data_IF_907482017518
#
_entry.id   IF_907482017518
#
_cell.length_a   1.000
_cell.length_b   1.000
_cell.length_c   1.000
_cell.angle_alpha   90.00
_cell.angle_beta   90.00
_cell.angle_gamma   90.00
#
_symmetry.space_group_name_H-M   'P 1'
#
loop_
_entity.id
_entity.type
_entity.pdbx_description
1 polymer ?
#
# COMPACT_ATOMS: atom_id res chain seq x y z
N UNK A 1 -9.23 -1.49 -28.17
CA UNK A 1 -8.15 -1.08 -27.32
C UNK A 1 -8.71 0.69 -26.97
N UNK A 2 -8.91 1.39 -25.95
CA UNK A 2 -9.16 1.88 -25.85
C UNK A 2 -7.78 3.54 -25.24
N UNK A 3 -7.68 3.92 -26.08
CA UNK A 3 -6.40 4.82 -26.33
C UNK A 3 -6.53 5.75 -24.50
N UNK A 4 -5.77 5.41 -23.73
CA UNK A 4 -6.26 6.05 -22.46
C UNK A 4 -5.18 7.17 -21.90
N UNK A 5 -5.21 8.08 -21.53
CA UNK A 5 -4.23 9.15 -21.06
C UNK A 5 -4.15 8.85 -19.48
N UNK A 6 -2.83 8.18 -19.12
CA UNK A 6 -2.69 8.02 -17.66
C UNK A 6 -1.54 9.03 -17.43
N UNK A 7 -2.11 9.60 -15.88
CA UNK A 7 -0.81 10.49 -15.26
C UNK A 7 -0.53 9.72 -14.04
N UNK A 8 0.68 9.44 -14.06
CA UNK A 8 1.42 9.29 -12.43
C UNK A 8 1.89 9.81 -11.95
N UNK A 9 1.38 10.60 -10.76
CA UNK A 9 2.05 11.68 -9.46
C UNK A 9 2.81 10.73 -8.72
N UNK A 10 4.23 11.32 -8.12
CA UNK A 10 4.80 10.47 -7.53
C UNK A 10 5.56 9.42 -8.11
N UNK A 11 5.94 9.26 -9.44
CA UNK A 11 6.06 8.33 -10.43
C UNK A 11 7.74 8.06 -9.77
N UNK A 12 9.10 8.93 -9.41
CA UNK A 12 9.73 8.34 -8.57
C UNK A 12 9.76 8.13 -7.35
N UNK A 13 8.96 7.36 -6.74
CA UNK A 13 8.32 6.58 -5.61
C UNK A 13 9.53 4.93 -5.57
N UNK A 14 10.32 4.78 -4.85
CA UNK A 14 11.03 3.63 -5.55
C UNK A 14 10.42 2.26 -5.05
N UNK A 15 9.09 2.44 -4.31
CA UNK A 15 8.88 0.89 -4.25
C UNK A 15 7.38 0.86 -5.23
N UNK A 16 6.25 1.62 -4.81
CA UNK A 16 5.02 1.98 -5.20
C UNK A 16 5.15 2.81 -6.80
N UNK A 17 6.29 3.54 -7.22
CA UNK A 17 6.50 3.99 -8.71
C UNK A 17 6.92 3.05 -9.46
N UNK A 18 7.73 2.50 -9.38
CA UNK A 18 8.39 1.07 -9.86
C UNK A 18 7.00 -0.31 -10.26
N UNK A 19 6.54 -0.84 -8.84
CA UNK A 19 5.58 -1.40 -8.92
C UNK A 19 4.54 -0.90 -9.89
N UNK A 20 3.73 -0.15 -9.63
CA UNK A 20 2.40 0.64 -10.69
C UNK A 20 3.39 0.62 -11.92
N UNK A 21 4.70 0.97 -12.33
CA UNK A 21 5.06 1.71 -13.79
C UNK A 21 5.31 -0.18 -14.25
N UNK A 22 5.60 -0.95 -13.44
CA UNK A 22 5.63 -2.34 -14.13
C UNK A 22 4.42 -2.83 -14.75
N UNK A 23 3.17 -2.91 -13.77
CA UNK A 23 1.66 -2.94 -14.07
C UNK A 23 1.26 -2.77 -15.38
N UNK A 24 1.47 -1.01 -15.17
CA UNK A 24 0.56 -0.33 -16.57
C UNK A 24 1.93 -0.69 -17.85
N UNK A 25 2.65 -0.98 -17.69
CA UNK A 25 3.36 -1.29 -19.15
C UNK A 25 3.36 -2.86 -19.27
N UNK A 26 3.37 -3.56 -18.67
CA UNK A 26 2.75 -5.18 -18.71
C UNK A 26 1.31 -5.68 -18.73
N UNK A 27 0.45 -4.08 -18.93
CA UNK A 27 -0.92 -4.52 -19.31
C UNK A 27 -1.67 -4.43 -20.77
N UNK A 28 -1.44 -5.78 -21.41
CA UNK A 28 -2.06 -5.77 -22.46
C UNK A 28 -3.70 -4.95 -22.81
N UNK A 29 -4.30 -4.69 -22.01
CA UNK A 29 -5.40 -3.42 -22.14
C UNK A 29 -4.83 -2.35 -22.56
N UNK A 30 -4.21 -1.74 -21.54
CA UNK A 30 -3.48 -0.37 -22.03
C UNK A 30 -2.93 -0.25 -23.23
N UNK A 31 -1.97 -1.21 -23.65
CA UNK A 31 -1.33 -1.12 -24.44
C UNK A 31 -1.51 0.23 -26.22
N UNK A 32 -0.59 0.88 -26.02
CA UNK A 32 -1.08 2.09 -26.88
C UNK A 32 -1.19 3.16 -26.82
N UNK A 33 -1.59 3.43 -25.31
CA UNK A 33 -2.31 4.32 -24.44
C UNK A 33 -0.94 5.06 -24.03
N UNK A 34 -0.95 6.56 -23.38
CA UNK A 34 -0.31 7.68 -23.10
C UNK A 34 0.21 7.36 -21.26
N UNK A 35 1.16 7.56 -21.56
CA UNK A 35 1.73 7.38 -19.58
C UNK A 35 2.65 8.77 -19.62
N UNK A 36 2.08 9.66 -19.11
CA UNK A 36 2.86 10.77 -18.40
C UNK A 36 3.21 10.38 -17.35
N UNK A 37 4.77 10.31 -16.89
CA UNK A 37 5.53 10.43 -15.33
C UNK A 37 5.60 11.72 -14.90
N UNK A 38 5.40 11.96 -13.86
CA UNK A 38 5.27 13.20 -12.63
C UNK A 38 5.79 13.06 -11.71
N UNK A 39 7.12 13.65 -11.23
CA UNK A 39 8.13 13.70 -10.22
C UNK A 39 8.22 14.66 -10.05
N UNK A 40 8.31 15.67 -8.84
CA UNK A 40 9.37 16.85 -8.72
C UNK A 40 10.86 16.51 -8.18
N UNK A 41 11.39 15.04 -7.70
CA UNK A 41 12.60 14.70 -7.88
C UNK A 41 12.99 14.71 -9.13
N UNK A 42 13.96 15.62 -9.71
CA UNK A 42 14.43 15.28 -11.14
C UNK A 42 15.11 14.03 -11.58
N UNK A 43 16.37 13.73 -10.39
CA UNK A 43 16.89 12.40 -10.71
C UNK A 43 16.13 11.55 -10.91
N UNK A 44 15.15 11.04 -9.48
CA UNK A 44 14.16 10.03 -9.62
C UNK A 44 13.57 9.89 -11.25
N UNK A 45 12.67 11.04 -11.66
CA UNK A 45 12.08 11.17 -12.54
C UNK A 45 12.74 10.52 -14.12
N UNK A 46 14.24 11.16 -13.78
CA UNK A 46 14.80 10.84 -15.17
C UNK A 46 15.20 9.46 -15.21
N UNK A 47 15.37 8.41 -13.81
CA UNK A 47 15.95 7.38 -13.64
C UNK A 47 14.33 6.80 -14.19
N UNK A 48 13.21 6.82 -13.97
CA UNK A 48 12.04 6.18 -13.24
C UNK A 48 11.61 6.36 -15.15
N UNK A 49 12.22 7.52 -16.27
CA UNK A 49 11.63 7.33 -17.72
C UNK A 49 12.83 6.85 -18.40
N UNK A 50 13.74 6.47 -18.16
CA UNK A 50 14.85 5.77 -18.86
C UNK A 50 14.02 4.60 -18.79
N UNK A 51 14.07 4.15 -17.01
CA UNK A 51 13.29 2.95 -17.24
C UNK A 51 12.27 2.14 -17.82
N UNK A 52 10.72 3.31 -17.94
CA UNK A 52 9.60 3.08 -18.76
C UNK A 52 10.10 2.90 -20.24
N UNK A 53 11.12 3.95 -20.43
CA UNK A 53 11.63 3.78 -22.43
C UNK A 53 12.09 1.79 -22.55
N UNK A 54 12.81 1.96 -21.23
CA UNK A 54 13.42 0.17 -21.60
C UNK A 54 12.37 -0.53 -21.60
N UNK A 55 11.52 -0.01 -20.57
CA UNK A 55 10.35 -1.62 -20.40
C UNK A 55 9.48 -1.34 -21.64
N UNK A 56 9.09 -0.10 -22.30
CA UNK A 56 8.00 0.00 -23.87
C UNK A 56 8.98 -0.66 -24.83
N UNK A 57 10.37 -0.53 -25.05
CA UNK A 57 10.95 -1.34 -25.67
C UNK A 57 11.22 -2.73 -25.70
N UNK A 58 11.17 -3.36 -24.50
CA UNK A 58 11.69 -4.61 -24.32
C UNK A 58 10.12 -5.62 -23.79
N UNK A 59 9.18 -5.07 -24.04
CA UNK A 59 7.98 -5.49 -23.52
C UNK A 59 6.56 -5.54 -24.67
N UNK A 60 7.12 -4.99 -25.27
CA UNK A 60 6.04 -3.95 -26.68
C UNK A 60 5.12 -3.80 -26.14
N UNK A 61 5.12 -2.63 -25.43
CA UNK A 61 4.49 -2.06 -24.78
C UNK A 61 3.68 -1.06 -25.95
N UNK A 62 3.67 -0.29 -27.01
CA UNK A 62 3.37 0.77 -27.27
C UNK A 62 2.91 1.64 -26.87
N UNK A 63 3.37 2.23 -25.38
CA UNK A 63 2.91 3.35 -24.86
C UNK A 63 3.95 4.45 -25.30
N UNK A 64 3.37 5.36 -25.56
CA UNK A 64 3.32 6.80 -25.45
C UNK A 64 4.25 7.37 -24.31
N UNK A 65 5.29 7.96 -24.39
CA UNK A 65 5.97 7.99 -22.93
C UNK A 65 5.92 9.78 -22.61
N UNK A 66 5.77 10.39 -21.50
CA UNK A 66 6.55 11.58 -21.54
C UNK A 66 6.71 11.97 -19.74
N UNK A 67 7.38 12.71 -19.61
CA UNK A 67 8.06 13.01 -18.24
C UNK A 67 7.69 14.32 -17.92
N UNK A 68 7.10 14.81 -17.13
CA UNK A 68 6.97 16.95 -16.32
C UNK A 68 7.47 16.62 -14.59
N UNK A 69 8.12 17.69 -14.33
CA UNK A 69 8.61 18.16 -13.39
C UNK A 69 7.67 18.57 -12.63
N UNK A 70 6.67 18.85 -12.85
CA UNK A 70 4.81 19.68 -12.29
C UNK A 70 3.61 18.91 -13.11
N UNK A 71 2.60 18.67 -12.17
CA UNK A 71 1.60 17.83 -12.51
C UNK A 71 0.26 18.40 -13.61
N UNK A 72 0.68 20.35 -13.40
CA UNK A 72 -0.48 20.85 -14.30
C UNK A 72 -0.16 20.80 -16.09
N UNK A 73 1.30 20.03 -16.06
CA UNK A 73 2.08 20.45 -17.09
C UNK A 73 1.20 18.84 -18.16
N UNK A 74 0.94 17.56 -17.40
CA UNK A 74 0.95 16.54 -17.91
C UNK A 74 -0.74 16.69 -17.54
N UNK A 75 -1.56 16.78 -16.80
CA UNK A 75 -2.84 16.76 -16.57
C UNK A 75 -4.10 16.77 -17.64
N UNK A 76 -3.82 17.53 -18.50
CA UNK A 76 -4.53 17.88 -19.60
C UNK A 76 -5.14 16.50 -21.08
N UNK A 77 -6.04 16.65 -21.08
CA UNK A 77 -6.96 15.28 -21.39
C UNK A 77 -6.61 13.82 -20.37
N UNK A 78 -6.02 13.70 -19.80
CA UNK A 78 -5.81 12.88 -19.10
C UNK A 78 -7.85 12.01 -18.85
N UNK A 79 -7.53 10.40 -18.47
CA UNK A 79 -8.42 9.72 -17.67
C UNK A 79 -8.42 9.08 -16.73
N UNK A 80 -6.97 8.67 -16.22
CA UNK A 80 -7.23 8.55 -14.77
C UNK A 80 -5.74 9.58 -14.58
N UNK A 81 -5.64 9.57 -12.88
CA UNK A 81 -4.46 9.89 -12.47
C UNK A 81 -4.34 9.17 -11.14
N UNK A 82 -3.14 8.55 -11.27
CA UNK A 82 -2.27 7.77 -10.58
C UNK A 82 -1.79 8.76 -9.27
N UNK A 83 -1.81 8.96 -7.79
CA UNK A 83 -1.63 9.76 -6.49
C UNK A 83 -0.52 8.98 -5.91
N UNK A 84 0.89 8.82 -5.99
CA UNK A 84 1.52 8.37 -4.80
C UNK A 84 2.70 8.99 -4.30
N UNK A 85 2.21 10.12 -3.58
CA UNK A 85 3.22 11.43 -3.12
C UNK A 85 3.63 11.08 -1.85
N UNK A 86 4.31 11.89 -1.32
CA UNK A 86 4.60 12.13 -0.04
C UNK A 86 5.21 13.47 0.30
N UNK A 87 5.20 13.88 1.59
CA UNK A 87 5.25 15.56 1.67
C UNK A 87 7.43 15.03 2.43
N UNK A 88 8.45 15.53 1.75
CA UNK A 88 9.09 15.03 2.27
C UNK A 88 9.82 15.64 3.31
N UNK A 89 11.00 15.37 4.09
CA UNK A 89 11.75 14.18 4.05
C UNK A 89 10.75 13.26 4.70
N UNK A 90 10.27 11.99 4.12
CA UNK A 90 9.40 11.38 4.93
C UNK A 90 9.92 10.91 6.16
N UNK A 91 10.90 9.94 6.22
CA UNK A 91 11.08 9.06 7.70
C UNK A 91 11.22 10.11 8.59
N UNK A 92 12.19 11.34 8.35
CA UNK A 92 12.29 12.34 9.40
C UNK A 92 10.85 12.91 10.09
N UNK A 93 10.08 13.50 8.89
CA UNK A 93 8.51 13.78 9.30
C UNK A 93 7.84 12.63 10.35
N UNK A 94 7.93 11.47 9.44
CA UNK A 94 7.27 10.15 10.27
C UNK A 94 7.77 10.04 11.32
N UNK A 95 9.14 10.06 11.83
CA UNK A 95 9.18 10.13 13.13
C UNK A 95 9.17 10.57 13.94
N UNK A 96 9.40 12.27 13.28
CA UNK A 96 8.60 13.35 14.13
C UNK A 96 7.36 13.06 15.07
N UNK A 97 6.23 12.06 13.77
CA UNK A 97 5.05 12.18 14.38
C UNK A 97 4.59 11.26 15.47
N UNK A 98 5.69 9.97 15.54
CA UNK A 98 6.17 9.71 16.39
C UNK A 98 6.72 10.23 18.12
N UNK A 99 7.58 11.40 17.84
CA UNK A 99 8.60 11.39 19.32
C UNK A 99 7.45 12.81 19.81
N UNK A 100 6.82 13.40 19.03
CA UNK A 100 6.17 14.72 19.22
C UNK A 100 5.20 14.25 20.29
N UNK A 101 4.09 13.60 19.46
CA UNK A 101 3.58 12.81 20.75
C UNK A 101 3.59 12.07 22.53
N UNK A 102 5.18 11.71 21.93
CA UNK A 102 5.62 10.84 23.04
C UNK A 102 6.23 12.00 24.10
N UNK A 103 6.26 12.85 24.00
CA UNK A 103 6.34 13.97 24.84
C UNK A 103 5.20 14.32 25.95
N UNK A 104 4.05 14.05 25.29
CA UNK A 104 2.99 14.17 26.26
C UNK A 104 2.65 13.23 26.39
N UNK A 105 3.18 11.57 26.27
CA UNK A 105 2.86 9.97 27.06
C UNK A 105 2.12 9.59 26.27
N UNK A 106 1.93 9.84 25.19
CA UNK A 106 1.24 8.78 23.21
C UNK A 106 2.35 8.10 22.93
N UNK A 107 2.68 7.08 23.03
CA UNK A 107 3.76 6.65 22.63
C UNK A 107 2.64 5.33 21.29
N UNK A 108 2.56 5.51 20.14
CA UNK A 108 1.58 5.35 19.19
C UNK A 108 2.88 4.37 17.80
N UNK A 109 2.82 3.02 18.00
CA UNK A 109 4.03 2.24 17.39
C UNK A 109 3.87 3.08 15.55
N UNK A 110 2.72 3.03 15.43
CA UNK A 110 3.24 3.17 13.93
C UNK A 110 2.53 4.17 13.08
N UNK A 111 1.74 4.98 13.29
CA UNK A 111 1.13 6.80 13.36
C UNK A 111 0.91 6.66 12.02
N UNK A 112 0.61 5.98 10.97
CA UNK A 112 0.75 6.57 9.61
C UNK A 112 -0.52 7.35 9.11
N UNK A 113 -1.68 6.29 9.41
CA UNK A 113 -2.85 6.97 9.24
C UNK A 113 -3.78 7.38 10.90
N UNK A 114 -3.61 6.89 11.78
CA UNK A 114 -4.27 6.60 13.25
C UNK A 114 -3.39 7.75 14.55
N UNK A 115 -4.43 8.37 15.15
CA UNK A 115 -3.68 9.03 16.29
C UNK A 115 -3.33 10.42 16.15
N UNK A 116 -2.89 11.31 16.50
CA UNK A 116 -2.47 12.49 16.76
C UNK A 116 -0.90 12.54 15.57
N UNK A 117 -0.32 11.05 15.26
CA UNK A 117 0.88 10.91 14.93
C UNK A 117 0.34 10.93 12.89
N UNK A 118 -0.93 10.62 12.76
CA UNK A 118 -1.66 10.79 11.28
C UNK A 118 -2.68 11.48 10.94
N UNK A 119 -3.05 12.35 12.09
CA UNK A 119 -3.53 13.47 11.95
C UNK A 119 -2.60 14.35 11.63
N UNK A 120 -0.98 15.02 12.16
CA UNK A 120 -0.21 15.34 11.90
C UNK A 120 0.27 14.98 10.25
N UNK A 121 0.33 13.85 10.27
CA UNK A 121 0.44 13.43 8.58
C UNK A 121 -0.77 13.66 7.57
N UNK A 122 -2.08 13.88 7.89
CA UNK A 122 -3.08 14.28 7.18
C UNK A 122 -2.76 15.63 6.65
N UNK A 123 -2.66 16.53 7.67
CA UNK A 123 -2.35 17.93 7.49
C UNK A 123 -1.59 18.52 7.08
N UNK A 124 -0.25 17.95 6.74
CA UNK A 124 0.71 17.99 5.80
C UNK A 124 0.78 17.01 3.84
N UNK A 125 0.13 15.70 4.00
CA UNK A 125 -0.23 15.85 2.70
C UNK A 125 -1.43 16.06 1.85
N UNK A 126 -2.74 16.52 3.12
CA UNK A 126 -4.30 17.24 2.18
C UNK A 126 -3.39 18.19 1.46
N UNK A 127 -3.03 19.31 1.71
CA UNK A 127 -2.88 20.79 1.08
C UNK A 127 -2.34 20.21 -0.34
N UNK A 128 -1.06 19.39 -0.54
CA UNK A 128 -0.44 19.68 -1.73
C UNK A 128 -1.35 18.48 -2.59
N UNK A 129 -2.30 17.76 -2.07
CA UNK A 129 -3.13 16.86 -2.80
C UNK A 129 -4.44 17.80 -3.21
N UNK A 130 -4.45 18.65 -2.56
CA UNK A 130 -6.01 19.02 -3.09
C UNK A 130 -5.32 20.30 -3.90
N UNK A 131 -4.09 20.80 -3.82
CA UNK A 131 -3.91 21.42 -5.24
C UNK A 131 -4.12 20.83 -6.66
N UNK A 132 -3.56 19.55 -6.20
CA UNK A 132 -3.69 18.36 -7.55
C UNK A 132 -5.08 18.27 -7.95
N UNK A 133 -5.81 17.93 -6.77
CA UNK A 133 -7.24 17.65 -7.24
C UNK A 133 -8.16 19.03 -7.75
N UNK A 134 -7.70 20.29 -7.61
CA UNK A 134 -7.89 21.49 -8.32
C UNK A 134 -7.90 21.75 -9.51
N UNK A 135 -6.34 21.49 -10.03
CA UNK A 135 -5.59 21.58 -10.96
C UNK A 135 -6.11 20.62 -12.56
N UNK A 136 -6.57 19.28 -11.53
CA UNK A 136 -7.43 18.12 -12.29
C UNK A 136 -9.09 18.44 -12.84
N UNK A 137 -9.71 19.32 -11.51
CA UNK A 137 -10.82 20.06 -12.04
C UNK A 137 -11.01 20.77 -13.13
N UNK A 138 -9.96 21.72 -13.45
CA UNK A 138 -9.86 22.26 -15.01
C UNK A 138 -9.28 21.67 -16.10
N UNK A 139 -8.20 20.75 -15.87
CA UNK A 139 -7.78 20.37 -16.87
C UNK A 139 -8.17 18.54 -17.47
N UNK A 140 -9.09 18.27 -16.25
CA UNK A 140 -9.40 16.90 -16.66
C UNK A 140 -10.31 16.49 -15.83
N UNK A 141 -11.59 17.14 -15.22
CA UNK A 141 -12.75 16.89 -14.58
C UNK A 141 -13.92 15.51 -14.34
N UNK A 142 -13.13 14.85 -15.82
CA UNK A 142 -13.68 13.38 -15.84
C UNK A 142 -12.93 12.16 -15.36
N UNK A 143 -11.83 12.47 -15.27
CA UNK A 143 -10.62 11.81 -15.06
C UNK A 143 -11.13 11.26 -13.41
N UNK A 144 -10.72 9.75 -13.11
CA UNK A 144 -10.81 8.94 -12.11
C UNK A 144 -9.08 9.30 -11.52
N UNK A 145 -9.20 9.76 -9.95
CA UNK A 145 -8.18 9.60 -9.23
C UNK A 145 -7.71 8.58 -8.65
N UNK A 146 -6.97 7.70 -8.55
CA UNK A 146 -6.17 6.68 -7.94
C UNK A 146 -5.88 6.76 -6.89
N UNK A 147 -5.66 7.09 -5.79
CA UNK A 147 -5.12 7.65 -4.71
C UNK A 147 -4.55 6.37 -3.96
N UNK A 148 -3.38 6.46 -3.58
CA UNK A 148 -2.64 5.37 -2.92
C UNK A 148 -1.41 6.50 -1.65
N UNK A 149 -1.97 7.74 -2.01
CA UNK A 149 -1.34 8.57 -0.76
C UNK A 149 -1.89 7.83 0.57
N UNK A 150 -0.97 8.16 1.57
CA UNK A 150 -1.34 8.15 2.65
C UNK A 150 -1.63 9.22 3.33
N UNK A 151 -2.51 9.49 4.48
CA UNK A 151 -3.26 8.55 4.95
C UNK A 151 -4.84 8.66 4.47
N UNK A 152 -4.93 7.53 3.35
CA UNK A 152 -5.55 7.58 2.32
C UNK A 152 -7.30 7.45 2.81
N UNK A 153 -7.64 7.38 3.80
CA UNK A 153 -9.38 7.92 4.49
C UNK A 153 -9.20 8.93 4.57
N UNK A 154 -8.50 9.86 4.72
CA UNK A 154 -8.59 11.29 5.44
C UNK A 154 -8.40 11.92 3.98
N UNK A 155 -7.55 11.53 3.11
CA UNK A 155 -7.30 12.13 1.67
C UNK A 155 -8.65 11.87 0.86
N UNK A 156 -8.94 10.84 0.73
CA UNK A 156 -10.16 10.89 0.36
C UNK A 156 -11.20 11.01 0.48
N UNK A 157 -11.43 11.25 2.16
CA UNK A 157 -12.72 12.15 2.70
C UNK A 157 -12.37 13.00 2.25
N UNK A 158 -11.41 13.95 2.42
CA UNK A 158 -11.08 15.63 2.02
C UNK A 158 -11.58 15.99 0.72
N UNK A 159 -11.26 14.80 -0.27
CA UNK A 159 -11.58 15.46 -1.95
C UNK A 159 -13.02 14.89 -2.14
N UNK A 160 -13.71 13.93 -1.74
CA UNK A 160 -14.99 13.50 -1.49
C UNK A 160 -15.64 15.15 -1.03
N UNK A 161 -15.18 15.41 0.16
CA UNK A 161 -16.07 16.26 0.67
C UNK A 161 -16.09 17.68 -0.14
N UNK A 162 -14.83 18.04 -1.18
CA UNK A 162 -14.60 19.28 -1.33
C UNK A 162 -13.82 19.46 -2.79
N UNK A 163 -14.20 18.34 -3.23
CA UNK A 163 -13.96 18.56 -5.06
C UNK A 163 -15.02 17.45 -5.63
N UNK A 164 -15.47 17.90 -7.03
CA UNK A 164 -16.02 17.04 -7.93
C UNK A 164 -15.48 15.67 -8.35
N UNK A 165 -14.16 15.84 -8.49
CA UNK A 165 -13.05 14.58 -8.90
C UNK A 165 -13.53 13.38 -8.32
N UNK A 166 -13.79 12.51 -9.38
CA UNK A 166 -13.78 10.86 -8.69
C UNK A 166 -12.92 10.57 -8.15
N UNK A 167 -12.93 10.10 -6.78
CA UNK A 167 -11.83 9.44 -6.35
C UNK A 167 -11.67 8.08 -5.17
N UNK A 168 -10.93 7.13 -5.85
CA UNK A 168 -10.54 5.64 -5.23
C UNK A 168 -9.32 5.67 -4.32
N UNK A 169 -9.46 5.26 -3.42
CA UNK A 169 -8.33 5.01 -2.57
C UNK A 169 -8.20 3.11 -2.64
N UNK A 170 -6.85 2.84 -3.21
CA UNK A 170 -6.38 1.57 -3.04
C UNK A 170 -4.99 1.45 -2.06
N UNK A 171 -5.01 0.17 -1.58
CA UNK A 171 -4.57 -0.41 -0.36
C UNK A 171 -3.99 -1.43 -0.09
N UNK A 172 -2.66 -2.33 -0.12
CA UNK A 172 -2.30 -3.66 -0.44
C UNK A 172 -2.80 -4.41 1.22
N UNK A 173 -3.09 -3.09 2.13
CA UNK A 173 -3.29 -4.12 3.04
C UNK A 173 -4.10 -5.38 3.84
N UNK A 174 -5.26 -5.67 2.78
CA UNK A 174 -5.57 -7.06 2.45
C UNK A 174 -5.12 -7.79 2.57
N UNK A 175 -3.99 -8.44 1.92
CA UNK A 175 -2.82 -9.62 2.04
C UNK A 175 -2.51 -10.41 3.50
N UNK A 176 -2.30 -9.13 4.36
CA UNK A 176 -2.35 -9.35 5.54
C UNK A 176 -3.89 -10.65 6.28
N UNK A 177 -4.30 -9.94 6.06
CA UNK A 177 -5.58 -10.66 6.26
C UNK A 177 -5.59 -12.44 5.28
N UNK A 178 -5.33 -12.29 4.12
CA UNK A 178 -4.87 -13.71 3.36
C UNK A 178 -3.89 -14.33 3.68
N UNK A 179 -2.45 -13.67 4.49
CA UNK A 179 -1.48 -14.46 4.86
C UNK A 179 -2.02 -14.68 6.05
N UNK A 180 -2.94 -14.61 7.19
CA UNK A 180 -3.21 -14.78 8.17
C UNK A 180 -4.25 -15.94 7.92
N UNK A 181 -5.32 -16.03 6.99
CA UNK A 181 -5.89 -16.93 6.47
C UNK A 181 -4.81 -18.39 6.13
N UNK A 182 -4.03 -17.51 5.37
CA UNK A 182 -3.37 -19.11 4.81
C UNK A 182 -2.35 -19.76 5.65
N UNK A 183 -1.79 -19.38 6.73
CA UNK A 183 -1.26 -20.01 7.60
C UNK A 183 -2.22 -20.47 8.77
N UNK A 184 -3.53 -20.00 9.11
CA UNK A 184 -4.04 -20.79 10.03
C UNK A 184 -4.53 -21.93 9.12
N UNK A 185 -5.23 -21.88 7.91
CA UNK A 185 -5.51 -23.18 6.76
C UNK A 185 -4.39 -24.22 6.21
N UNK A 186 -3.51 -23.81 6.46
CA UNK A 186 -2.17 -23.97 5.37
C UNK A 186 -2.15 -25.56 5.53
N UNK A 187 -2.76 -25.90 6.21
CA UNK A 187 -3.16 -28.20 6.24
C UNK A 187 -3.58 -28.55 5.53
N UNK A 188 -4.82 -27.65 5.83
CA UNK A 188 -6.55 -27.64 4.80
C UNK A 188 -6.65 -27.43 3.76
N UNK A 189 -5.63 -26.20 3.25
CA UNK A 189 -5.83 -25.47 1.87
C UNK A 189 -4.31 -26.51 1.36
N UNK A 190 -3.62 -26.58 1.67
CA UNK A 190 -2.35 -27.47 0.96
C UNK A 190 -0.97 -26.12 0.76
N UNK A 191 -1.55 -25.10 1.87
CA UNK A 191 -0.73 -23.65 1.64
C UNK A 191 1.13 -23.87 2.43
N UNK A 192 2.17 -24.25 1.48
CA UNK A 192 2.88 -23.87 1.95
C UNK A 192 3.60 -22.91 2.75
N UNK A 193 3.54 -22.78 4.01
CA UNK A 193 4.10 -21.84 5.05
C UNK A 193 6.03 -21.45 5.18
N UNK A 194 6.84 -20.89 4.73
CA UNK A 194 7.68 -20.53 4.73
C UNK A 194 8.62 -20.37 6.81
N UNK A 195 9.66 -20.78 6.70
CA UNK A 195 9.92 -20.65 8.63
C UNK A 195 10.48 -19.13 8.26
N UNK A 196 10.12 -18.35 8.90
CA UNK A 196 10.55 -17.31 9.25
C UNK A 196 8.99 -16.22 9.15
N UNK A 197 7.82 -17.09 9.09
CA UNK A 197 6.26 -16.24 8.86
C UNK A 197 6.06 -16.22 10.61
N UNK A 198 6.41 -15.24 11.06
CA UNK A 198 6.25 -14.93 12.42
C UNK A 198 4.92 -13.96 13.32
N UNK A 199 4.74 -12.92 12.00
CA UNK A 199 3.69 -12.22 12.25
C UNK A 199 3.47 -11.25 10.53
N UNK A 200 2.56 -10.31 10.77
CA UNK A 200 1.91 -9.66 9.54
C UNK A 200 2.53 -8.12 9.41
N UNK A 201 3.86 -7.53 10.92
CA UNK A 201 4.26 -6.69 10.94
C UNK A 201 4.48 -5.71 9.04
N UNK A 202 4.94 -4.35 9.56
CA UNK A 202 4.87 -3.74 8.55
C UNK A 202 6.68 -3.25 8.55
N UNK A 203 7.58 -4.95 9.04
CA UNK A 203 8.83 -4.72 8.67
C UNK A 203 9.14 -5.48 7.54
N UNK A 204 10.55 -5.18 7.36
CA UNK A 204 11.36 -5.45 5.95
C UNK A 204 11.71 -7.24 5.79
N UNK A 205 12.09 -7.67 6.88
CA UNK A 205 12.07 -9.17 7.65
C UNK A 205 10.92 -9.83 7.35
N UNK A 206 9.78 -9.65 7.13
CA UNK A 206 8.41 -10.53 7.35
C UNK A 206 7.90 -10.14 6.35
N UNK A 207 7.62 -9.25 5.21
CA UNK A 207 7.28 -8.93 4.07
C UNK A 207 7.79 -10.18 3.24
N UNK A 208 8.74 -11.06 3.05
CA UNK A 208 8.77 -12.04 2.12
C UNK A 208 8.11 -13.39 2.24
N UNK A 209 8.00 -13.89 3.58
CA UNK A 209 7.57 -14.83 4.23
C UNK A 209 5.76 -14.88 3.90
N UNK A 210 5.61 -13.28 4.71
CA UNK A 210 4.08 -12.72 4.56
C UNK A 210 3.50 -12.75 3.29
N UNK A 211 3.81 -12.54 1.77
CA UNK A 211 3.74 -12.53 0.41
C UNK A 211 3.79 -13.94 0.48
N UNK A 212 4.76 -14.91 0.21
CA UNK A 212 4.79 -16.19 0.14
C UNK A 212 3.52 -16.68 -0.06
N UNK A 213 3.11 -16.34 1.75
CA UNK A 213 1.74 -16.94 1.77
C UNK A 213 0.77 -16.68 1.17
N UNK A 214 0.52 -15.23 1.40
CA UNK A 214 -0.63 -14.51 0.86
C UNK A 214 -0.86 -14.74 -0.68
N UNK A 215 0.83 -15.06 -1.62
CA UNK A 215 -0.09 -15.06 -3.13
C UNK A 215 -0.78 -16.43 -3.59
N UNK A 216 -0.23 -17.45 -2.42
CA UNK A 216 -0.74 -18.82 -2.36
C UNK A 216 -2.48 -19.08 -1.89
N UNK A 217 -2.83 -18.31 -0.82
CA UNK A 217 -4.39 -18.09 -0.40
C UNK A 217 -4.86 -17.15 -1.04
N UNK A 218 -4.74 -16.32 -2.05
CA UNK A 218 -5.47 -15.40 -2.71
C UNK A 218 -6.10 -16.20 -3.96
N UNK A 219 -5.29 -17.62 -4.38
CA UNK A 219 -5.59 -18.24 -5.36
C UNK A 219 -7.32 -19.19 -4.70
N UNK A 220 -6.92 -19.74 -3.74
CA UNK A 220 -7.61 -20.44 -3.10
C UNK A 220 -8.82 -20.28 -2.23
N UNK A 221 -8.83 -18.70 -1.75
CA UNK A 221 -10.23 -18.38 -0.85
C UNK A 221 -10.45 -16.59 -1.14
N UNK A 222 -11.79 -16.71 -0.95
CA UNK A 222 -12.20 -15.24 -1.10
C UNK A 222 -12.61 -14.57 0.20
N UNK A 223 -11.90 -13.65 0.42
CA UNK A 223 -11.84 -12.90 1.75
C UNK A 223 -12.99 -11.36 1.41
N UNK A 224 -13.93 -11.27 1.44
CA UNK A 224 -15.05 -10.49 1.69
C UNK A 224 -14.54 -9.88 3.45
N UNK A 225 -14.02 -8.08 2.77
CA UNK A 225 -14.06 -7.62 3.98
C UNK A 225 -15.03 -5.98 4.27
N UNK A 226 -15.20 -5.42 5.20
CA UNK A 226 -15.42 -3.95 5.52
C UNK A 226 -15.10 -3.08 6.32
N UNK A 227 -14.92 -1.70 6.31
CA UNK A 227 -13.85 -1.02 7.24
C UNK A 227 -13.70 0.17 6.32
N UNK A 228 -12.56 0.96 7.29
CA UNK A 228 -11.46 2.03 7.00
C UNK A 228 -10.27 1.21 6.62
N UNK A 229 -9.46 1.96 5.55
CA UNK A 229 -7.94 1.42 5.64
C UNK A 229 -7.41 1.18 6.89
N UNK A 230 -6.51 0.18 7.14
CA UNK A 230 -6.28 -0.38 8.19
C UNK A 230 -7.15 -0.53 9.29
N UNK A 231 -8.17 -0.85 9.31
CA UNK A 231 -9.10 -0.85 10.27
C UNK A 231 -9.96 -1.69 9.78
N UNK A 232 -9.97 -2.87 8.34
CA UNK A 232 -10.87 -3.47 7.63
C UNK A 232 -11.04 -5.43 8.85
N UNK A 233 -12.60 -5.27 8.31
CA UNK A 233 -12.92 -6.77 9.47
C UNK A 233 -13.51 -7.49 8.15
N UNK A 234 -13.16 -8.82 8.68
CA UNK A 234 -13.44 -9.84 7.53
C UNK A 234 -14.60 -10.51 7.75
N UNK A 235 -15.84 -9.87 6.62
CA UNK A 235 -17.52 -10.29 6.73
C UNK A 235 -18.03 -11.63 6.64
N UNK A 236 -16.83 -12.61 5.58
CA UNK A 236 -17.01 -13.56 4.28
C UNK A 236 -16.17 -14.18 4.09
N UNK A 237 -15.70 -15.70 4.22
CA UNK A 237 -13.99 -16.40 4.29
C UNK A 237 -15.13 -17.77 3.25
N UNK A 238 -14.70 -17.71 1.97
CA UNK A 238 -15.22 -18.84 0.82
C UNK A 238 -14.15 -19.68 0.07
N UNK A 239 -14.34 -20.69 0.29
CA UNK A 239 -13.03 -21.43 -0.60
C UNK A 239 -13.44 -21.23 -2.34
N UNK A 240 -12.50 -20.30 -3.19
CA UNK A 240 -13.07 -20.23 -4.50
C UNK A 240 -13.24 -21.32 -5.92
N UNK A 241 -13.42 -22.55 -5.17
CA UNK A 241 -13.43 -23.96 -6.18
C UNK A 241 -14.93 -24.40 -5.60
N UNK A 242 -15.14 -24.10 -4.33
CA UNK A 242 -16.47 -25.26 -4.16
C UNK A 242 -17.45 -23.98 -3.33
N UNK A 243 -16.93 -22.65 -2.97
CA UNK A 243 -18.17 -21.81 -2.37
C UNK A 243 -18.14 -22.66 -1.25
N UNK A 244 -17.36 -23.48 -0.58
CA UNK A 244 -17.55 -23.56 1.01
C UNK A 244 -17.43 -22.87 2.09
N UNK A 245 -18.28 -22.07 2.96
CA UNK A 245 -18.31 -21.42 4.32
C UNK A 245 -16.85 -21.85 4.85
N UNK A 246 -15.70 -21.21 4.75
CA UNK A 246 -14.25 -21.85 5.70
C UNK A 246 -14.47 -20.73 6.64
N UNK A 247 -14.95 -19.81 7.27
CA UNK A 247 -15.08 -19.03 8.19
C UNK A 247 -15.09 -19.67 9.63
N UNK A 248 -15.94 -20.56 9.67
CA UNK A 248 -15.53 -21.26 10.89
C UNK A 248 -14.74 -22.43 11.24
N UNK A 249 -14.10 -22.72 10.05
CA UNK A 249 -12.69 -23.65 9.94
C UNK A 249 -12.05 -23.12 10.58
N UNK A 250 -11.58 -21.61 9.61
CA UNK A 250 -10.40 -20.83 10.17
C UNK A 250 -10.51 -20.59 11.87
N UNK A 251 -11.78 -20.06 12.68
CA UNK A 251 -12.14 -19.75 13.64
C UNK A 251 -11.06 -20.83 14.30
N UNK A 252 -12.13 -22.13 13.87
CA UNK A 252 -11.12 -22.76 14.84
C UNK A 252 -9.41 -23.20 14.63
N UNK A 253 -9.17 -23.19 13.30
CA UNK A 253 -7.64 -23.00 13.40
C UNK A 253 -7.18 -21.95 13.84
N UNK A 254 -7.28 -20.48 13.50
CA UNK A 254 -6.78 -19.74 14.62
C UNK A 254 -6.91 -20.15 15.93
N UNK A 255 -7.75 -20.47 16.58
CA UNK A 255 -7.56 -21.06 18.20
C UNK A 255 -6.28 -21.51 18.55
N UNK A 256 -5.91 -22.65 17.53
CA UNK A 256 -5.12 -23.38 17.33
C UNK A 256 -3.55 -22.89 17.37
N UNK A 257 -3.61 -21.92 16.73
CA UNK A 257 -2.16 -21.09 16.41
C UNK A 257 -1.45 -21.16 17.50
N UNK A 258 -0.23 -20.36 17.20
CA UNK A 258 1.02 -19.99 18.56
C UNK A 258 0.08 -18.26 18.91
N UNK A 259 -0.52 -18.72 19.99
CA UNK A 259 -1.42 -17.22 20.67
C UNK A 259 -0.18 -16.27 20.74
N UNK A 260 1.37 -16.30 20.50
CA UNK A 260 1.75 -14.73 20.04
C UNK A 260 2.04 -14.28 18.61
N UNK A 261 1.46 -15.12 17.76
CA UNK A 261 0.90 -14.51 16.46
C UNK A 261 -0.36 -13.80 16.49
N UNK A 262 0.58 -12.19 16.27
CA UNK A 262 -0.95 -11.04 16.27
C UNK A 262 -1.64 -11.13 17.16
N UNK A 263 -0.95 -10.75 18.70
CA UNK A 263 -2.05 -10.99 19.96
C UNK A 263 -3.01 -9.80 20.18
N UNK A 264 -2.51 -8.66 19.52
CA UNK A 264 -3.74 -7.53 19.38
C UNK A 264 -4.63 -7.80 18.63
N UNK A 265 -4.69 -8.45 17.31
CA UNK A 265 -5.56 -8.92 16.57
C UNK A 265 -6.54 -10.10 17.11
N UNK A 266 -6.00 -11.08 17.60
CA UNK A 266 -6.73 -12.23 18.44
C UNK A 266 -7.32 -11.14 19.19
N UNK A 267 -6.45 -10.87 20.59
CA UNK A 267 -7.87 -10.12 21.46
C UNK A 267 -8.75 -9.20 20.98
N UNK A 268 -8.52 -8.62 20.03
CA UNK A 268 -9.58 -7.89 19.26
C UNK A 268 -10.92 -8.97 18.86
N UNK A 269 -10.46 -9.88 17.84
CA UNK A 269 -11.04 -10.92 17.55
C UNK A 269 -12.13 -11.55 18.72
N UNK A 270 -11.11 -11.65 19.80
CA UNK A 270 -12.20 -12.32 20.67
C UNK A 270 -13.43 -11.29 21.34
N UNK A 271 -13.11 -10.08 21.40
CA UNK A 271 -14.38 -9.17 22.16
C UNK A 271 -15.28 -8.79 21.25
N UNK A 272 -14.87 -8.58 19.79
CA UNK A 272 -16.00 -8.34 18.67
C UNK A 272 -16.65 -9.35 18.01
N UNK A 273 -15.82 -10.93 18.05
CA UNK A 273 -16.90 -12.07 17.05
C UNK A 273 -16.32 -11.48 15.64
N UNK A 274 -15.33 -10.77 15.36
CA UNK A 274 -15.49 -10.22 14.10
C UNK A 274 -13.88 -10.60 13.67
N UNK A 275 -13.60 -11.20 12.55
CA UNK A 275 -11.85 -11.28 12.43
C UNK A 275 -11.49 -9.77 11.95
N UNK A 276 -10.06 -9.30 12.17
CA UNK A 276 -9.56 -7.76 12.14
C UNK A 276 -8.64 -8.19 10.66
N UNK A 277 -8.59 -8.13 9.51
CA UNK A 277 -7.99 -7.99 8.54
C UNK A 277 -6.57 -7.42 9.04
N UNK A 278 -6.06 -6.48 9.38
CA UNK A 278 -5.16 -5.29 9.59
C UNK A 278 -3.86 -5.94 9.85
N UNK A 279 -4.06 -7.02 11.04
CA UNK A 279 -2.67 -7.01 11.87
C UNK A 279 -2.45 -5.88 12.82
N UNK A 280 -2.00 -6.05 13.11
CA UNK A 280 -1.46 -5.82 14.62
C UNK A 280 -1.17 -4.56 14.80
N UNK A 281 0.11 -4.09 14.11
CA UNK A 281 0.61 -2.59 13.70
C UNK A 281 -0.47 -1.97 13.27
N UNK A 282 -1.15 -2.04 12.16
CA UNK A 282 -1.84 -1.14 11.62
C UNK A 282 -3.42 -1.25 12.35
N UNK A 283 -3.75 -2.09 12.95
CA UNK A 283 -4.94 -2.44 13.58
C UNK A 283 -4.78 -1.37 14.94
N UNK A 284 -3.88 -1.08 15.45
CA UNK A 284 -2.99 -0.57 16.50
C UNK A 284 -3.41 0.84 16.10
N UNK A 285 -3.26 1.53 15.12
CA UNK A 285 -3.38 2.97 15.04
C UNK A 285 -4.83 3.32 15.60
N UNK A 286 -6.09 2.91 15.72
CA UNK A 286 -7.60 3.15 15.56
C UNK A 286 -7.98 2.11 17.03
N UNK A 287 -6.81 2.15 17.75
CA UNK A 287 -6.76 1.81 19.35
C UNK A 287 -6.40 2.89 20.27
N UNK A 288 -6.78 3.63 20.88
CA UNK A 288 -6.03 4.55 21.74
C UNK A 288 -5.51 3.89 22.69
N UNK A 289 -6.11 3.07 23.42
CA UNK A 289 -5.50 2.21 24.77
C UNK A 289 -4.11 1.43 24.54
N UNK A 290 -3.77 1.16 23.28
CA UNK A 290 -2.56 0.47 23.05
C UNK A 290 -1.10 1.74 23.07
N UNK A 291 -1.57 3.26 22.94
CA UNK A 291 -0.32 4.18 23.23
C UNK A 291 0.15 4.26 24.93
N UNK A 292 -0.96 3.90 25.72
CA UNK A 292 -0.93 4.32 27.14
C UNK A 292 0.43 4.16 27.93
N UNK A 293 1.17 4.61 28.18
CA UNK A 293 2.75 4.75 29.05
C UNK A 293 2.25 3.74 30.67
N UNK A 294 1.36 3.90 31.01
CA UNK A 294 1.34 3.02 32.03
C UNK A 294 1.25 2.02 32.29
N UNK A 295 0.35 1.34 31.19
CA UNK A 295 0.21 -0.12 30.87
C UNK A 295 0.95 -0.81 29.77
N UNK A 296 1.50 0.01 29.04
CA UNK A 296 2.88 -0.15 28.13
C UNK A 296 2.08 -1.31 27.14
N UNK A 297 0.85 -1.31 26.79
CA UNK A 297 0.42 -2.54 25.86
C UNK A 297 1.28 -2.95 24.79
N UNK A 298 2.06 -1.85 24.44
CA UNK A 298 2.57 -2.71 22.97
C UNK A 298 3.50 -3.83 23.82
N UNK A 299 4.44 -3.74 24.96
CA UNK A 299 5.41 -4.94 25.44
C UNK A 299 4.39 -6.26 25.24
N UNK A 300 3.09 -5.97 25.64
CA UNK A 300 2.26 -7.19 25.82
C UNK A 300 1.93 -7.93 23.96
N UNK A 301 1.81 -6.69 23.32
CA UNK A 301 0.97 -7.35 22.32
C UNK A 301 1.98 -6.85 20.95
N UNK A 302 3.67 -6.99 21.37
CA UNK A 302 4.35 -7.00 20.57
C UNK A 302 4.15 -6.04 19.33
N UNK A 303 3.78 -4.50 19.38
CA UNK A 303 3.76 -3.41 18.78
C UNK A 303 5.24 -2.62 18.76
N UNK A 304 5.87 -3.07 17.36
CA UNK A 304 7.40 -2.83 17.25
C UNK A 304 7.13 -1.75 16.54
N UNK A 305 8.04 -0.49 16.63
CA UNK A 305 8.06 1.02 16.24
C UNK A 305 8.09 0.33 14.35
N UNK A 306 7.94 1.41 13.55
CA UNK A 306 8.62 1.35 12.04
C UNK A 306 10.00 1.67 12.06
N UNK A 307 10.48 1.09 11.77
CA UNK A 307 11.90 0.98 10.93
C UNK A 307 12.38 2.39 10.53
N UNK A 308 12.47 3.24 10.52
CA UNK A 308 12.83 4.60 9.76
C UNK A 308 14.08 4.18 8.97
N UNK A 309 15.37 4.31 9.53
CA UNK A 309 15.99 4.18 9.19
C UNK A 309 17.04 2.76 7.79
N UNK A 310 16.28 1.74 8.42
CA UNK A 310 16.28 0.61 7.90
C UNK A 310 15.15 1.04 6.59
N UNK A 311 14.09 1.49 6.69
CA UNK A 311 13.17 1.35 5.46
C UNK A 311 13.66 2.90 4.48
N UNK A 312 14.34 3.75 5.21
CA UNK A 312 15.08 4.90 4.24
C UNK A 312 16.41 4.56 3.89
N UNK A 313 17.13 3.44 3.80
CA UNK A 313 18.19 2.84 3.27
C UNK A 313 17.36 2.05 2.12
N UNK A 314 16.85 1.19 2.23
CA UNK A 314 15.96 0.44 1.49
C UNK A 314 15.15 1.23 0.18
N UNK A 315 14.67 2.55 0.15
CA UNK A 315 14.49 3.10 -0.44
C UNK A 315 15.37 3.98 -0.94
N UNK A 316 16.76 4.63 -0.85
CA UNK A 316 17.68 4.69 -1.55
C UNK A 316 18.21 3.28 -2.28
N UNK A 317 18.50 2.39 -1.56
CA UNK A 317 18.70 1.22 -2.23
C UNK A 317 17.54 0.89 -3.70
N UNK A 318 16.34 0.92 -3.86
CA UNK A 318 15.23 1.14 -4.80
C UNK A 318 16.09 2.13 -5.76
N UNK A 319 16.10 3.30 -5.50
CA UNK A 319 16.39 3.93 -6.36
C UNK A 319 17.68 4.26 -7.39
N UNK A 320 18.49 3.16 -6.61
CA UNK A 320 19.79 2.38 -7.08
C UNK A 320 19.33 1.63 -7.92
N UNK A 321 18.35 0.65 -7.31
CA UNK A 321 18.04 -0.80 -8.75
C UNK A 321 17.60 0.03 -9.92
N UNK A 322 16.58 1.34 -9.43
CA UNK A 322 15.97 1.71 -10.91
C UNK A 322 16.71 1.73 -11.92
N UNK A 323 17.81 3.02 -11.23
CA UNK A 323 19.07 3.51 -12.11
C UNK A 323 19.99 2.54 -12.83
N UNK A 324 19.96 1.15 -12.09
CA UNK A 324 20.83 0.25 -12.89
C UNK A 324 20.00 -0.50 -13.75
N UNK A 325 18.81 -1.04 -13.61
CA UNK A 325 18.21 -1.48 -14.34
C UNK A 325 17.35 -0.42 -15.87
N UNK A 326 17.47 0.57 -15.56
CA UNK A 326 17.09 2.26 -16.65
C UNK A 326 18.59 1.84 -17.68
N UNK A 327 19.60 1.89 -17.16
CA UNK A 327 20.83 1.11 -17.09
C UNK A 327 21.28 0.36 -18.45
N UNK A 328 20.64 -0.97 -18.03
CA UNK A 328 20.58 -2.33 -19.03
C UNK A 328 21.83 -3.30 -17.86
N UNK A 329 22.36 -2.56 -16.44
CA UNK A 329 22.68 -3.04 -15.99
C UNK A 329 22.46 -3.88 -14.91
N UNK A 330 21.43 -4.39 -14.85
CA UNK A 330 20.25 -5.44 -14.38
C UNK A 330 18.70 -5.74 -15.06
N UNK A 331 18.50 -7.08 -14.50
CA UNK A 331 17.38 -7.43 -15.16
C UNK A 331 16.41 -7.07 -15.22
N UNK A 332 15.17 -6.99 -16.03
CA UNK A 332 13.73 -6.31 -16.12
C UNK A 332 13.10 -7.69 -15.73
N UNK A 333 13.36 -8.73 -15.59
CA UNK A 333 12.44 -9.97 -15.96
C UNK A 333 11.10 -10.20 -14.50
N UNK A 334 11.65 -9.92 -13.03
CA UNK A 334 11.32 -9.86 -12.15
C UNK A 334 10.13 -8.94 -11.88
N UNK A 335 10.11 -7.61 -12.89
CA UNK A 335 9.35 -6.83 -12.54
C UNK A 335 7.91 -7.51 -13.60
N UNK A 336 8.10 -8.55 -14.14
CA UNK A 336 6.61 -8.85 -15.17
C UNK A 336 5.84 -9.76 -13.87
N UNK A 337 6.27 -9.78 -12.62
CA UNK A 337 5.48 -10.77 -11.79
C UNK A 337 4.87 -9.37 -10.27
N UNK A 338 5.34 -8.24 -10.92
CA UNK A 338 5.32 -7.00 -10.34
C UNK A 338 3.62 -6.92 -9.97
N UNK A 339 3.06 -6.95 -8.57
CA UNK A 339 1.79 -6.61 -8.10
C UNK A 339 1.52 -5.19 -7.99
N UNK A 340 0.49 -4.74 -8.94
CA UNK A 340 0.03 -3.22 -9.80
C UNK A 340 -0.67 -2.75 -8.01
N UNK A 341 -1.14 -3.25 -7.05
CA UNK A 341 -1.64 -3.21 -5.59
C UNK A 341 -2.86 -2.86 -6.02
N UNK A 342 -3.52 -3.04 -7.13
CA UNK A 342 -4.95 -2.65 -7.58
C UNK A 342 -5.24 -1.66 -8.43
N UNK A 343 -4.01 -1.12 -9.20
CA UNK A 343 -3.98 -0.28 -9.96
C UNK A 343 -4.27 -0.80 -11.21
N UNK A 344 -4.23 -1.89 -11.91
CA UNK A 344 -4.65 -2.27 -13.13
C UNK A 344 -6.27 -2.56 -13.22
N UNK A 345 -7.12 -2.94 -12.11
CA UNK A 345 -8.17 -2.88 -11.74
C UNK A 345 -8.83 -2.16 -11.76
#
# INVERSE_FOLDING_TARGET
MIPTKIVVIGAGSAIFGLNTLAALMGSQRLRGSELALVDRNEEALASVGRLAERLNREWDAHMRLSTHNHHADALDGAEFVVLCIEVTPREELWRSDYEIPLKYGVRQPYAENGGPGGFAHAVRNIGPVMKIVHDMERACPQAWLINFTNPMVRICDAIARYSSIKVVGLCHQIYAGYAMVGLALADDLGIEVPEGFTNTHASPSTIPPRHQVARQAVELVDIKAAGLNHFTWMLDLRDRRTGEDLYPLFARRWAELDPNFEPLTRRVYEVFGLFPVPGDEHLCEYLPWVSDPLTKPWEKYDLSLYEWDLWGQLREFGHNEIAKMADGKMTIEHLRDAESEGALE
#
